data_IF_044972803589
#
_entry.id   IF_044972803589
#
_cell.length_a   1.000
_cell.length_b   1.000
_cell.length_c   1.000
_cell.angle_alpha   90.00
_cell.angle_beta   90.00
_cell.angle_gamma   90.00
#
_symmetry.space_group_name_H-M   'P 1'
#
loop_
_entity.id
_entity.type
_entity.pdbx_description
1 polymer ?
#
# COMPACT_ATOMS: atom_id res chain seq x y z
N UNK A 1 2.23 9.61 7.13
CA UNK A 1 3.37 8.96 7.62
C UNK A 1 3.33 7.22 7.71
N UNK A 2 4.08 6.77 7.71
CA UNK A 2 4.19 4.95 7.55
C UNK A 2 5.24 4.71 8.74
N UNK A 3 5.17 4.13 9.43
CA UNK A 3 6.21 3.48 10.35
C UNK A 3 5.79 2.14 11.07
N UNK A 4 7.16 1.50 11.07
CA UNK A 4 7.32 -0.28 11.75
C UNK A 4 7.42 -0.02 12.85
N UNK A 5 7.71 0.74 14.10
CA UNK A 5 8.93 0.76 14.92
C UNK A 5 8.33 2.40 15.60
N UNK A 6 9.47 2.43 16.63
CA UNK A 6 9.47 3.74 17.51
C UNK A 6 10.03 4.75 17.17
N UNK A 7 9.81 6.08 16.95
CA UNK A 7 10.45 7.38 16.73
C UNK A 7 11.88 7.19 17.46
N UNK A 8 12.91 7.46 17.43
CA UNK A 8 14.29 7.96 17.95
C UNK A 8 14.53 9.53 18.37
N UNK A 9 13.52 10.48 18.42
CA UNK A 9 13.16 11.54 18.89
C UNK A 9 12.01 12.20 19.36
N UNK A 10 11.38 13.16 19.74
CA UNK A 10 10.61 13.75 19.95
C UNK A 10 9.73 14.27 18.86
N UNK A 11 8.85 13.68 18.55
CA UNK A 11 7.79 14.04 17.34
C UNK A 11 6.98 14.75 17.66
N UNK A 12 6.85 15.05 18.86
CA UNK A 12 5.29 16.19 19.38
C UNK A 12 5.47 17.79 18.41
N UNK A 13 6.42 18.35 18.77
CA UNK A 13 6.50 19.81 18.32
C UNK A 13 6.54 19.80 16.54
N UNK A 14 7.65 18.96 15.97
CA UNK A 14 7.53 19.01 14.35
C UNK A 14 5.73 18.60 13.85
N UNK A 15 4.94 17.16 15.12
CA UNK A 15 3.93 17.45 14.45
C UNK A 15 3.08 18.88 14.66
N UNK A 16 2.97 19.03 15.60
CA UNK A 16 2.55 20.26 15.81
C UNK A 16 2.72 21.52 15.15
N UNK A 17 4.14 21.64 14.24
CA UNK A 17 4.22 22.61 13.59
C UNK A 17 3.38 22.05 11.97
N UNK A 18 3.91 21.19 11.29
CA UNK A 18 2.61 20.90 10.28
C UNK A 18 1.67 20.93 10.21
N UNK A 19 0.72 20.34 11.75
CA UNK A 19 -0.83 20.53 11.85
C UNK A 19 -1.46 21.83 11.52
N UNK A 20 -0.51 22.86 12.52
CA UNK A 20 -0.54 24.23 12.64
C UNK A 20 -0.16 25.21 10.85
N UNK A 21 0.36 24.50 10.56
CA UNK A 21 0.64 24.83 8.67
C UNK A 21 -0.40 24.84 8.12
N UNK A 22 -0.98 23.88 8.53
CA UNK A 22 -2.91 23.25 7.48
C UNK A 22 -2.19 21.78 7.24
N UNK A 23 -1.52 21.36 7.50
CA UNK A 23 -0.96 19.99 6.79
C UNK A 23 -1.67 19.35 7.61
N UNK A 24 -2.88 18.28 6.97
CA UNK A 24 -3.52 16.94 7.26
C UNK A 24 -2.38 15.98 7.53
N UNK A 25 -2.11 14.97 8.10
CA UNK A 25 -1.11 13.89 8.63
C UNK A 25 -2.22 12.96 8.84
N UNK A 26 -1.92 11.76 8.19
CA UNK A 26 -2.71 10.17 8.19
C UNK A 26 -1.12 9.55 8.84
N UNK A 27 -1.23 9.01 9.58
CA UNK A 27 -0.21 8.07 10.07
C UNK A 27 -0.93 6.50 9.93
N UNK A 28 0.47 5.82 9.61
CA UNK A 28 -0.30 4.39 9.63
C UNK A 28 0.76 3.86 10.17
N UNK A 29 0.89 3.27 11.37
CA UNK A 29 1.72 2.22 11.80
C UNK A 29 1.22 0.59 11.47
N UNK A 30 2.61 0.18 11.65
CA UNK A 30 2.81 -1.61 11.22
C UNK A 30 3.33 -2.55 12.75
N UNK A 31 3.15 -3.61 12.68
CA UNK A 31 3.62 -4.30 14.22
C UNK A 31 4.07 -3.99 15.02
N UNK A 32 5.61 -3.12 15.07
CA UNK A 32 5.60 -2.51 17.10
C UNK A 32 5.42 -0.94 16.59
N UNK A 33 5.27 -0.56 15.98
CA UNK A 33 4.69 0.99 15.96
C UNK A 33 4.20 1.21 17.19
N UNK A 34 4.36 2.28 17.75
CA UNK A 34 3.71 2.97 19.30
C UNK A 34 2.49 3.60 19.12
N UNK A 35 1.45 3.03 19.48
CA UNK A 35 0.31 4.11 19.04
C UNK A 35 0.45 5.72 19.72
N UNK A 36 0.54 5.79 20.72
CA UNK A 36 0.88 6.82 21.18
C UNK A 36 1.46 7.90 20.39
N UNK A 37 2.93 7.69 19.92
CA UNK A 37 4.19 8.34 19.00
C UNK A 37 2.87 8.52 17.65
N UNK A 38 1.81 7.62 17.00
CA UNK A 38 1.44 7.77 16.26
C UNK A 38 0.10 8.69 16.30
N UNK A 39 -0.84 8.60 17.22
CA UNK A 39 -1.46 9.90 17.73
C UNK A 39 -1.27 11.26 18.24
N UNK A 40 0.03 11.59 18.72
CA UNK A 40 1.24 12.79 18.33
C UNK A 40 1.03 13.21 17.16
N UNK A 41 1.60 12.32 16.41
CA UNK A 41 1.99 13.02 14.62
C UNK A 41 0.49 13.00 14.10
N UNK A 42 -0.65 12.34 14.17
CA UNK A 42 -1.84 12.36 13.35
C UNK A 42 -2.64 13.48 13.46
N UNK A 43 -3.48 13.90 12.55
CA UNK A 43 -4.34 14.90 12.88
C UNK A 43 -5.49 14.48 13.16
N UNK A 44 -6.24 15.72 14.19
CA UNK A 44 -7.31 15.26 15.45
C UNK A 44 -8.84 15.35 13.95
N UNK A 45 -9.64 14.43 14.07
CA UNK A 45 -9.81 13.44 15.11
C UNK A 45 -9.03 12.01 14.85
N UNK A 46 -8.60 11.32 15.97
CA UNK A 46 -7.79 9.87 15.33
C UNK A 46 -8.62 8.75 14.96
N UNK A 47 -9.61 9.02 14.80
CA UNK A 47 -10.55 7.77 14.41
C UNK A 47 -10.67 8.40 12.32
N UNK A 48 -10.08 9.49 12.63
CA UNK A 48 -9.89 9.41 10.53
C UNK A 48 -8.47 9.47 10.37
N UNK A 49 -7.96 10.02 10.90
CA UNK A 49 -6.27 9.98 10.95
C UNK A 49 -5.38 8.83 11.34
N UNK A 50 -5.40 8.00 12.56
CA UNK A 50 -4.70 7.05 12.59
C UNK A 50 -5.10 5.49 12.06
N UNK A 51 -4.22 4.92 12.03
CA UNK A 51 -4.13 3.65 10.99
C UNK A 51 -3.40 2.75 12.27
N UNK A 52 -3.62 1.89 11.88
CA UNK A 52 -2.85 0.37 13.07
C UNK A 52 -2.75 -1.27 11.46
N UNK A 53 -1.91 -1.73 11.59
CA UNK A 53 -2.09 -2.76 11.25
C UNK A 53 -1.02 -3.54 12.08
N UNK A 54 -2.11 -4.86 12.16
CA UNK A 54 -0.72 -5.92 12.94
C UNK A 54 0.71 -6.70 12.24
N UNK A 55 0.43 -6.80 11.27
CA UNK A 55 1.75 -7.17 10.42
C UNK A 55 1.66 -6.19 8.74
N UNK A 56 2.13 -6.68 7.86
CA UNK A 56 2.73 -6.56 6.69
C UNK A 56 1.68 -6.73 5.56
N UNK A 57 1.02 -8.12 6.03
CA UNK A 57 0.05 -8.76 5.26
C UNK A 57 -1.44 -8.22 5.40
N UNK A 58 -1.32 -7.39 6.50
CA UNK A 58 -3.16 -6.69 6.68
C UNK A 58 -2.84 -5.70 6.29
N UNK A 59 -1.50 -5.24 5.83
CA UNK A 59 -1.64 -3.41 5.11
C UNK A 59 -2.13 -2.94 3.96
N UNK A 60 -2.48 -3.99 3.44
CA UNK A 60 -3.63 -4.00 1.92
C UNK A 60 -4.67 -3.37 2.44
N UNK A 61 -5.38 -4.26 3.73
CA UNK A 61 -6.49 -3.91 3.96
C UNK A 61 -6.95 -2.71 4.64
N UNK A 62 -6.13 -1.64 5.27
CA UNK A 62 -5.66 -0.77 6.15
C UNK A 62 -5.71 0.44 5.41
N UNK A 63 -4.68 -0.06 4.06
CA UNK A 63 -4.67 0.95 2.97
C UNK A 63 -5.50 1.23 2.34
N UNK A 64 -6.51 0.53 1.71
CA UNK A 64 -7.77 0.71 1.34
C UNK A 64 -8.56 2.15 1.98
N UNK A 65 -8.57 1.55 3.22
CA UNK A 65 -9.82 2.22 4.05
C UNK A 65 -8.98 4.08 3.82
N UNK A 66 -7.51 3.98 4.40
CA UNK A 66 -6.98 5.19 4.36
C UNK A 66 -7.47 6.04 3.23
N UNK A 67 -6.86 5.34 1.65
CA UNK A 67 -7.53 5.34 0.69
C UNK A 67 -9.00 6.33 0.52
N UNK A 68 -9.80 5.67 0.60
CA UNK A 68 -11.32 6.17 0.92
C UNK A 68 -10.93 7.17 1.85
N UNK A 69 -10.87 7.52 2.80
CA UNK A 69 -10.50 8.95 3.63
C UNK A 69 -10.08 9.72 2.93
N UNK A 70 -9.04 9.87 2.59
CA UNK A 70 -8.48 10.87 1.90
C UNK A 70 -8.82 11.09 0.69
N UNK A 71 -9.71 10.40 -0.50
CA UNK A 71 -10.60 10.81 -1.13
C UNK A 71 -11.64 11.52 -1.02
N UNK A 72 -12.32 11.17 0.23
CA UNK A 72 -13.30 12.09 0.57
C UNK A 72 -13.17 13.47 1.19
N UNK A 73 -11.74 13.38 1.42
CA UNK A 73 -11.71 15.04 2.82
C UNK A 73 -10.85 16.00 1.33
N UNK A 74 -10.39 15.69 0.37
CA UNK A 74 -10.03 16.42 -0.70
C UNK A 74 -11.39 16.73 -2.03
N UNK A 75 -12.47 17.76 -1.17
CA UNK A 75 -13.58 18.12 -2.08
C UNK A 75 -12.65 18.83 -3.48
N UNK A 76 -11.51 19.10 -3.58
CA UNK A 76 -11.51 20.51 -4.18
C UNK A 76 -10.35 19.96 -5.81
N UNK A 77 -10.92 18.43 -6.15
CA UNK A 77 -10.68 17.81 -7.35
C UNK A 77 -10.95 16.17 -7.01
N UNK A 78 -12.86 16.43 -7.45
CA UNK A 78 -13.15 15.04 -7.54
C UNK A 78 -12.55 14.04 -8.29
N UNK A 79 -11.71 14.23 -9.27
CA UNK A 79 -10.81 13.61 -9.97
C UNK A 79 -9.79 12.62 -9.50
N UNK A 80 -9.53 13.24 -8.55
CA UNK A 80 -8.06 12.71 -7.70
C UNK A 80 -7.84 11.55 -7.62
N UNK A 81 -8.85 10.92 -7.17
CA UNK A 81 -9.55 9.37 -6.60
C UNK A 81 -9.75 8.41 -7.66
N UNK A 82 -10.43 8.94 -9.01
CA UNK A 82 -11.37 8.09 -10.32
C UNK A 82 -10.47 7.31 -11.22
N UNK A 83 -9.01 7.37 -10.64
CA UNK A 83 -7.99 5.97 -11.27
C UNK A 83 -8.50 4.91 -10.57
N UNK A 84 -9.71 4.64 -9.95
CA UNK A 84 -10.32 2.83 -9.40
C UNK A 84 -10.42 1.99 -10.89
N UNK A 85 -10.77 2.31 -11.87
CA UNK A 85 -11.15 1.61 -13.11
C UNK A 85 -9.73 1.16 -13.63
N UNK A 86 -9.12 2.23 -13.71
CA UNK A 86 -7.59 2.06 -14.73
C UNK A 86 -7.05 1.20 -13.46
N UNK A 87 -6.40 1.42 -12.37
CA UNK A 87 -6.31 0.78 -11.72
C UNK A 87 -6.51 -0.77 -11.67
N UNK A 88 -7.79 -0.94 -11.41
CA UNK A 88 -8.65 -2.60 -11.61
C UNK A 88 -8.42 -3.23 -12.97
N UNK A 89 -8.28 -2.41 -14.01
CA UNK A 89 -7.87 -2.50 -15.45
C UNK A 89 -6.06 -3.14 -15.51
N UNK A 90 -5.41 -2.62 -15.21
CA UNK A 90 -4.04 -2.84 -14.64
C UNK A 90 -3.92 -3.82 -14.10
N UNK A 91 -4.78 -4.40 -12.93
CA UNK A 91 -4.57 -5.69 -11.81
C UNK A 91 -5.23 -6.34 -12.60
N UNK A 92 -5.88 -6.49 -13.43
CA UNK A 92 -6.25 -7.68 -14.14
C UNK A 92 -5.54 -8.04 -15.43
N UNK A 93 -5.07 -6.83 -16.06
CA UNK A 93 -3.73 -7.34 -17.29
C UNK A 93 -2.48 -8.10 -16.51
N UNK A 94 -1.93 -7.15 -15.44
CA UNK A 94 -1.04 -7.85 -14.54
C UNK A 94 -1.00 -9.63 -14.26
N UNK A 95 -2.72 -9.36 -13.85
CA UNK A 95 -2.61 -11.11 -13.36
C UNK A 95 -2.97 -11.92 -14.83
N UNK A 96 -3.63 -11.20 -15.82
CA UNK A 96 -3.32 -12.21 -16.78
C UNK A 96 -1.79 -12.20 -17.86
N UNK A 97 -0.64 -11.30 -17.67
CA UNK A 97 -0.04 -11.57 -17.94
C UNK A 97 0.85 -12.36 -17.12
N UNK A 98 0.62 -12.59 -15.79
CA UNK A 98 1.10 -13.19 -15.19
C UNK A 98 0.56 -14.95 -14.95
N UNK A 99 -0.64 -15.12 -15.35
CA UNK A 99 -0.76 -16.46 -15.89
C UNK A 99 -0.05 -16.80 -17.44
N UNK A 100 -0.16 -15.74 -17.96
CA UNK A 100 0.23 -16.03 -19.92
C UNK A 100 1.96 -16.26 -19.54
N UNK A 101 2.67 -15.88 -18.69
CA UNK A 101 4.01 -15.74 -18.05
C UNK A 101 4.09 -17.42 -18.18
N UNK A 102 3.44 -17.91 -16.82
CA UNK A 102 3.58 -19.07 -16.59
C UNK A 102 3.37 -20.42 -17.38
N UNK A 103 2.24 -20.10 -18.20
CA UNK A 103 2.00 -20.92 -19.51
C UNK A 103 3.40 -21.28 -20.41
N UNK A 104 4.12 -19.97 -20.98
CA UNK A 104 4.96 -19.92 -21.72
C UNK A 104 5.96 -20.78 -20.76
N UNK A 105 6.51 -20.62 -19.49
CA UNK A 105 7.48 -21.18 -18.87
C UNK A 105 6.91 -23.20 -18.65
N UNK A 106 5.75 -23.24 -18.55
CA UNK A 106 5.17 -24.96 -18.55
C UNK A 106 5.38 -25.49 -20.07
N UNK A 107 4.95 -24.31 -21.00
CA UNK A 107 5.35 -24.57 -22.46
C UNK A 107 7.36 -24.75 -23.58
N UNK A 108 7.93 -23.92 -22.77
CA UNK A 108 9.27 -24.13 -23.08
C UNK A 108 9.87 -25.36 -21.95
N UNK A 109 9.66 -25.79 -20.94
CA UNK A 109 9.70 -27.08 -19.84
C UNK A 109 9.29 -27.99 -20.85
N UNK A 110 8.12 -27.95 -21.72
CA UNK A 110 7.54 -29.31 -21.98
C UNK A 110 8.91 -29.42 -23.61
N UNK A 111 9.16 -28.58 -24.11
CA UNK A 111 10.17 -28.31 -25.47
C UNK A 111 11.02 -28.75 -25.42
N UNK A 112 11.72 -28.82 -24.10
CA UNK A 112 13.12 -28.89 -23.64
C UNK A 112 13.19 -30.63 -23.55
N UNK A 113 12.02 -31.13 -23.29
CA UNK A 113 12.25 -32.68 -22.75
C UNK A 113 11.92 -33.63 -24.19
N UNK A 114 11.21 -32.66 -25.11
CA UNK A 114 10.77 -33.30 -26.04
C UNK A 114 12.26 -33.32 -27.04
N UNK A 115 12.85 -31.95 -27.34
CA UNK A 115 13.99 -32.05 -27.69
C UNK A 115 15.29 -33.22 -27.36
N UNK A 116 15.33 -33.28 -26.14
CA UNK A 116 16.06 -34.00 -25.51
C UNK A 116 15.44 -35.61 -25.94
N UNK A 117 13.94 -36.11 -25.81
CA UNK A 117 13.99 -37.31 -27.06
C UNK A 117 14.04 -37.44 -27.64
N UNK A 118 14.23 -36.29 -28.76
CA UNK A 118 14.25 -36.48 -30.28
C UNK A 118 16.02 -36.50 -30.79
N UNK A 119 16.66 -35.84 -29.72
CA UNK A 119 18.21 -35.77 -29.89
C UNK A 119 19.06 -36.82 -29.25
N UNK A 120 19.13 -37.82 -29.04
CA UNK A 120 20.22 -38.47 -28.37
C UNK A 120 21.32 -38.48 -28.80
N UNK A 121 22.25 -38.35 -27.20
CA UNK A 121 23.36 -37.90 -27.76
C UNK A 121 24.00 -38.91 -27.92
#
# INVERSE_FOLDING_TARGET
VFTDGRAQDDVSEWARKAKTSGVTIFALGVGKAIVQELSEIASEPDEMHLYYAEDFEKIGEVSRKLKSRICKETPADERRCQCETLIEFQDHVVEKLRDLAQIIEAMTKKLETLENQLVPK
#
